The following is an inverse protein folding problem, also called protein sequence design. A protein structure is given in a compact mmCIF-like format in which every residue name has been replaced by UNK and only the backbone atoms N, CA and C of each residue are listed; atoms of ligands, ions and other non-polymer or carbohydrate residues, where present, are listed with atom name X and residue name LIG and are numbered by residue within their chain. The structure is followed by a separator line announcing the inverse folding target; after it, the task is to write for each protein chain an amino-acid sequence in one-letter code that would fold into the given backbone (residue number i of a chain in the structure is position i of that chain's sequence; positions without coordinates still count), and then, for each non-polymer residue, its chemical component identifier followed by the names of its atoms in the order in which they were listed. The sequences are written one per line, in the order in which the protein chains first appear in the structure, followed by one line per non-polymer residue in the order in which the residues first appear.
data_IF_429880884573
#
_entry.id   IF_429880884573
#
_cell.length_a   1.000
_cell.length_b   1.000
_cell.length_c   1.000
_cell.angle_alpha   90.00
_cell.angle_beta   90.00
_cell.angle_gamma   90.00
#
_symmetry.space_group_name_H-M   'P 1'
#
loop_
_entity.id
_entity.type
_entity.pdbx_description
1 polymer ?
#
# COMPACT_ATOMS: atom_id res chain seq x y z
N UNK A 1 -26.16 12.02 -15.65
CA UNK A 1 -27.57 11.38 -14.76
C UNK A 1 -28.54 12.65 -14.41
N UNK A 2 -29.97 12.67 -14.27
CA UNK A 2 -30.50 13.47 -14.02
C UNK A 2 -30.73 13.54 -12.07
N UNK A 3 -30.25 14.48 -11.51
CA UNK A 3 -30.28 14.92 -10.41
C UNK A 3 -30.94 16.12 -10.40
N UNK A 4 -31.93 16.47 -8.51
CA UNK A 4 -32.39 17.52 -8.15
C UNK A 4 -31.63 17.88 -7.14
N UNK A 5 -31.30 19.29 -7.56
CA UNK A 5 -30.41 20.31 -6.99
C UNK A 5 -31.43 21.79 -6.18
N UNK A 6 -31.33 21.65 -5.13
CA UNK A 6 -32.34 23.31 -5.22
C UNK A 6 -33.94 23.42 -5.34
N UNK A 7 -34.08 22.10 -5.93
CA UNK A 7 -35.72 21.95 -6.38
C UNK A 7 -35.47 21.47 -7.83
N UNK A 8 -34.93 22.12 -8.39
CA UNK A 8 -34.54 21.74 -10.06
C UNK A 8 -34.18 20.70 -10.33
N UNK A 9 -34.50 19.84 -11.62
CA UNK A 9 -34.08 18.89 -12.07
C UNK A 9 -33.22 19.28 -13.48
N UNK A 10 -31.87 18.84 -13.15
CA UNK A 10 -31.05 18.95 -13.96
C UNK A 10 -30.15 17.84 -14.68
N UNK A 11 -29.49 17.49 -15.09
CA UNK A 11 -28.48 16.54 -16.07
C UNK A 11 -27.53 17.38 -15.79
N UNK A 12 -26.64 16.00 -14.91
CA UNK A 12 -24.71 16.53 -14.83
C UNK A 12 -24.39 15.26 -15.32
N UNK A 13 -22.66 15.66 -14.72
CA UNK A 13 -22.09 14.30 -15.40
C UNK A 13 -21.91 13.65 -13.96
N UNK A 14 -21.90 12.08 -14.26
CA UNK A 14 -21.12 11.40 -12.87
C UNK A 14 -20.36 11.77 -12.21
N UNK A 15 -19.10 12.59 -12.69
CA UNK A 15 -18.01 13.24 -12.00
C UNK A 15 -18.34 14.07 -11.11
N UNK A 16 -20.02 15.22 -11.35
CA UNK A 16 -20.21 15.75 -11.13
C UNK A 16 -21.42 16.00 -9.88
N UNK A 17 -21.41 14.42 -9.74
CA UNK A 17 -22.21 14.28 -8.38
C UNK A 17 -21.87 14.40 -7.28
N UNK A 18 -22.43 15.14 -6.12
CA UNK A 18 -21.81 15.37 -4.76
C UNK A 18 -23.18 15.02 -3.58
N UNK A 19 -22.17 14.55 -2.35
CA UNK A 19 -23.10 14.34 -1.48
C UNK A 19 -24.27 15.23 -1.30
N UNK A 20 -25.74 14.95 -1.01
CA UNK A 20 -26.92 15.49 -0.86
C UNK A 20 -27.17 15.55 -2.00
N UNK A 21 -27.07 15.46 -3.27
CA UNK A 21 -27.43 15.29 -3.84
C UNK A 21 -29.16 14.07 -4.44
N UNK A 22 -29.90 14.81 -4.92
CA UNK A 22 -30.83 13.57 -5.08
C UNK A 22 -31.34 13.64 -6.71
N UNK A 23 -30.74 11.97 -6.75
CA UNK A 23 -30.53 11.08 -8.15
C UNK A 23 -31.72 10.80 -8.83
N UNK A 24 -32.63 10.89 -9.73
CA UNK A 24 -33.60 10.28 -10.20
C UNK A 24 -33.14 8.75 -11.04
N UNK A 25 -33.88 7.85 -10.72
CA UNK A 25 -33.50 6.27 -10.84
C UNK A 25 -34.70 5.46 -11.62
N UNK A 26 -34.17 5.35 -12.94
CA UNK A 26 -35.01 4.41 -13.90
C UNK A 26 -34.31 3.20 -14.27
N UNK A 27 -35.31 2.52 -14.85
CA UNK A 27 -34.88 1.02 -15.12
C UNK A 27 -34.37 1.43 -16.61
N UNK A 28 -32.70 0.52 -16.14
CA UNK A 28 -31.75 0.26 -17.61
C UNK A 28 -30.90 1.51 -17.21
N UNK A 29 -30.79 2.07 -15.95
CA UNK A 29 -30.26 3.01 -15.35
C UNK A 29 -28.74 2.09 -14.70
N UNK A 30 -27.44 2.48 -14.38
CA UNK A 30 -26.45 2.29 -12.99
C UNK A 30 -26.37 3.22 -12.36
N UNK A 31 -26.34 2.84 -11.14
CA UNK A 31 -26.61 3.49 -9.80
C UNK A 31 -25.44 4.40 -10.07
N UNK A 32 -24.67 5.68 -9.55
CA UNK A 32 -23.88 6.91 -10.15
C UNK A 32 -22.67 6.99 -8.66
N UNK A 33 -23.55 6.84 -7.41
CA UNK A 33 -22.75 6.74 -6.14
C UNK A 33 -23.51 6.01 -5.18
N UNK A 34 -22.93 5.59 -3.89
CA UNK A 34 -23.73 5.06 -2.88
C UNK A 34 -25.08 5.90 -2.26
N UNK A 35 -25.80 5.90 -1.65
CA UNK A 35 -26.86 6.58 -1.43
C UNK A 35 -27.91 5.55 -0.78
N UNK A 36 -28.72 6.16 -0.19
CA UNK A 36 -30.04 5.54 0.21
C UNK A 36 -31.73 6.05 -0.77
N UNK A 37 -32.39 4.60 -1.09
CA UNK A 37 -33.73 4.77 -1.60
C UNK A 37 -34.79 5.73 -0.63
N UNK A 38 -35.14 7.01 -0.99
CA UNK A 38 -35.99 8.20 -0.16
C UNK A 38 -37.51 8.08 -0.69
N UNK A 39 -37.89 7.66 -1.92
CA UNK A 39 -38.88 7.50 -2.41
C UNK A 39 -38.87 6.90 -4.07
N UNK A 40 -40.25 5.97 -4.16
CA UNK A 40 -40.29 5.45 -5.53
C UNK A 40 -39.94 3.82 -4.38
N UNK A 41 -39.96 2.60 -5.29
CA UNK A 41 -39.56 1.00 -5.49
C UNK A 41 -38.71 0.55 -6.87
N UNK A 42 -37.51 0.22 -6.87
CA UNK A 42 -36.31 0.09 -7.69
C UNK A 42 -36.04 -1.39 -7.16
N UNK A 43 -36.28 -2.37 -8.07
CA UNK A 43 -35.39 -3.95 -8.44
C UNK A 43 -33.98 -3.63 -9.14
N UNK A 44 -33.16 -3.76 -8.27
CA UNK A 44 -31.25 -3.51 -8.82
C UNK A 44 -30.49 -4.84 -8.85
N UNK A 45 -29.76 -5.09 -9.77
CA UNK A 45 -28.77 -5.78 -9.71
C UNK A 45 -27.62 -5.60 -9.04
N UNK A 46 -27.37 -6.21 -8.42
CA UNK A 46 -25.63 -6.17 -7.41
C UNK A 46 -24.76 -6.95 -7.87
N UNK A 47 -24.83 -7.76 -8.64
CA UNK A 47 -23.69 -8.95 -9.43
C UNK A 47 -22.22 -8.08 -9.19
N UNK A 48 -22.15 -7.09 -9.25
CA UNK A 48 -20.95 -5.99 -8.96
C UNK A 48 -20.12 -5.89 -8.35
N UNK A 49 -20.84 -6.35 -7.17
CA UNK A 49 -20.67 -5.80 -5.74
C UNK A 49 -20.59 -7.24 -4.78
N UNK A 50 -21.56 -7.82 -4.81
CA UNK A 50 -21.85 -9.33 -4.06
C UNK A 50 -20.92 -10.16 -4.99
N UNK A 51 -20.86 -10.63 -6.27
CA UNK A 51 -20.93 -11.69 -7.08
C UNK A 51 -22.50 -12.18 -7.66
N UNK A 52 -23.56 -12.08 -7.04
CA UNK A 52 -24.60 -12.70 -7.43
C UNK A 52 -25.95 -11.89 -7.70
N UNK A 53 -25.84 -12.61 -9.06
CA UNK A 53 -26.72 -12.00 -10.38
C UNK A 53 -28.19 -12.09 -9.34
N UNK A 54 -28.91 -12.21 -8.75
CA UNK A 54 -29.99 -11.67 -7.72
C UNK A 54 -30.61 -10.50 -7.89
N UNK A 55 -31.99 -10.00 -8.24
CA UNK A 55 -32.63 -8.94 -8.29
C UNK A 55 -32.74 -8.92 -6.72
N UNK A 56 -32.33 -7.51 -6.25
CA UNK A 56 -33.12 -7.19 -4.92
C UNK A 56 -34.03 -6.06 -4.80
N UNK A 57 -35.22 -6.59 -4.56
CA UNK A 57 -35.93 -5.37 -4.10
C UNK A 57 -35.51 -4.19 -3.04
N UNK A 58 -35.72 -2.70 -3.70
CA UNK A 58 -35.28 -1.80 -2.83
C UNK A 58 -36.55 -0.81 -2.69
N UNK A 59 -36.49 -0.32 -1.46
CA UNK A 59 -38.11 0.09 -0.72
C UNK A 59 -37.18 1.32 0.18
N UNK A 60 -37.91 2.61 0.07
CA UNK A 60 -37.43 3.57 0.47
C UNK A 60 -37.56 3.69 2.39
N UNK A 61 -36.33 4.30 2.56
CA UNK A 61 -35.79 4.01 4.45
C UNK A 61 -37.00 4.90 4.83
N UNK A 62 -37.78 3.85 5.76
CA UNK A 62 -38.54 4.40 6.76
C UNK A 62 -38.15 5.19 7.78
N UNK A 63 -37.23 5.53 7.72
CA UNK A 63 -36.68 6.50 8.88
C UNK A 63 -36.32 7.74 8.33
N UNK A 64 -37.12 9.00 8.63
CA UNK A 64 -36.80 10.80 8.79
C UNK A 64 -34.82 10.93 9.17
N UNK A 65 -34.58 9.63 10.48
CA UNK A 65 -33.32 9.94 10.95
C UNK A 65 -32.03 9.18 10.29
N UNK A 66 -32.23 8.82 9.15
CA UNK A 66 -30.93 8.57 8.69
C UNK A 66 -29.83 9.25 8.66
N UNK A 67 -28.20 8.47 9.79
CA UNK A 67 -27.60 9.03 10.41
C UNK A 67 -26.36 8.41 9.15
N UNK A 68 -26.23 8.79 8.66
CA UNK A 68 -24.74 8.10 7.22
C UNK A 68 -23.93 7.49 7.78
N UNK A 69 -23.03 8.31 8.98
CA UNK A 69 -22.39 7.33 10.13
C UNK A 69 -22.44 6.17 10.56
N UNK A 70 -23.04 6.17 11.21
CA UNK A 70 -23.85 5.00 12.31
C UNK A 70 -24.62 4.03 11.41
N UNK A 71 -24.61 3.83 10.06
CA UNK A 71 -25.28 2.78 9.38
C UNK A 71 -24.05 2.18 8.89
N UNK A 72 -24.42 0.76 9.34
CA UNK A 72 -22.88 -0.71 8.58
C UNK A 72 -23.76 -0.61 7.69
N UNK A 73 -22.67 0.23 6.72
CA UNK A 73 -23.02 -0.45 4.45
C UNK A 73 -22.96 -1.85 4.46
N UNK A 74 -24.45 -2.32 4.18
CA UNK A 74 -24.28 -3.78 3.73
C UNK A 74 -25.10 -3.91 2.48
N UNK A 75 -24.57 -4.79 1.52
CA UNK A 75 -25.41 -5.13 0.23
C UNK A 75 -26.45 -5.57 0.33
N UNK A 76 -26.73 -6.19 1.70
CA UNK A 76 -28.21 -7.08 1.43
C UNK A 76 -29.89 -6.00 2.45
N UNK A 77 -29.06 -4.78 2.78
CA UNK A 77 -29.82 -3.60 2.52
C UNK A 77 -30.82 -3.74 2.06
N UNK A 78 -32.35 -2.88 2.49
CA UNK A 78 -33.60 -3.25 1.54
C UNK A 78 -33.68 -1.87 0.94
N UNK A 79 -33.14 -0.69 1.73
CA UNK A 79 -32.87 1.01 1.20
C UNK A 79 -31.34 1.42 0.90
N UNK A 80 -30.36 0.92 0.70
CA UNK A 80 -28.82 1.34 0.48
C UNK A 80 -28.89 1.05 -0.77
N UNK A 81 -28.39 1.52 -1.85
CA UNK A 81 -28.17 1.20 -2.99
C UNK A 81 -26.41 2.17 -3.30
N UNK A 82 -26.13 1.30 -4.27
CA UNK A 82 -24.06 1.09 -4.38
C UNK A 82 -24.22 1.41 -5.68
N UNK A 83 -23.00 2.29 -5.69
CA UNK A 83 -22.47 2.55 -7.03
C UNK A 83 -22.26 1.67 -7.81
N UNK A 84 -22.50 1.16 -9.25
CA UNK A 84 -22.01 0.32 -10.33
C UNK A 84 -23.20 -0.93 -10.31
N UNK A 85 -24.09 -0.68 -9.36
CA UNK A 85 -25.39 -1.67 -9.47
C UNK A 85 -26.26 -1.17 -10.67
N UNK A 86 -27.01 -1.71 -11.47
CA UNK A 86 -27.97 -1.52 -12.69
C UNK A 86 -29.23 -1.78 -12.13
N UNK A 87 -30.12 -0.63 -11.98
CA UNK A 87 -32.00 -0.65 -11.74
C UNK A 87 -32.66 -1.52 -13.08
N UNK A 88 -32.78 -2.52 -12.73
CA UNK A 88 -33.93 -3.49 -13.69
C UNK A 88 -35.00 -3.41 -13.78
N UNK A 89 -35.46 -2.34 -12.44
CA UNK A 89 -36.93 -2.25 -13.03
C UNK A 89 -37.86 -1.13 -12.27
N UNK A 90 -38.29 -0.40 -12.15
CA UNK A 90 -39.13 0.10 -11.03
C UNK A 90 -38.55 2.05 -11.90
N UNK A 91 -39.03 3.14 -10.76
CA UNK A 91 -38.48 3.84 -10.50
C UNK A 91 -38.39 4.78 -8.99
N UNK A 92 -37.61 5.35 -8.89
CA UNK A 92 -36.88 5.64 -7.55
C UNK A 92 -35.99 7.11 -7.40
N UNK A 93 -36.42 7.64 -6.40
CA UNK A 93 -35.32 8.84 -6.05
C UNK A 93 -34.05 8.41 -5.15
N UNK A 94 -33.21 8.37 -4.97
CA UNK A 94 -32.02 8.61 -4.25
C UNK A 94 -31.36 9.34 -3.51
N UNK A 95 -30.98 9.94 -2.48
CA UNK A 95 -30.46 10.82 -1.62
C UNK A 95 -28.81 9.91 -1.94
N UNK A 96 -28.09 10.94 -2.28
CA UNK A 96 -26.65 10.44 -2.33
C UNK A 96 -25.51 10.98 -1.24
N UNK A 97 -24.87 9.58 -0.73
CA UNK A 97 -24.51 9.87 0.75
C UNK A 97 -22.95 9.51 0.60
N UNK A 98 -22.24 9.13 -0.74
CA UNK A 98 -20.98 8.76 -0.71
C UNK A 98 -20.71 8.63 -2.20
N UNK A 99 -19.39 9.42 -2.57
CA UNK A 99 -19.38 9.52 -4.20
C UNK A 99 -17.39 8.79 -3.97
N UNK A 100 -17.07 8.73 -5.28
CA UNK A 100 -16.05 8.78 -5.51
C UNK A 100 -14.90 7.01 -4.64
N UNK A 101 -14.44 7.65 -3.84
CA UNK A 101 -13.59 6.81 -3.17
C UNK A 101 -13.81 6.72 -2.06
N UNK A 102 -14.87 7.15 -1.28
CA UNK A 102 -15.45 6.75 -0.28
C UNK A 102 -16.78 5.80 -0.51
N UNK A 103 -17.39 5.84 -1.84
CA UNK A 103 -18.26 4.53 -2.04
C UNK A 103 -17.44 3.07 -1.37
N UNK A 104 -18.36 2.25 -1.62
CA UNK A 104 -18.11 0.82 -1.19
C UNK A 104 -17.22 0.21 -2.15
N UNK A 105 -17.47 0.35 -3.63
CA UNK A 105 -16.39 0.26 -4.59
C UNK A 105 -15.12 0.60 -4.38
N UNK A 106 -15.24 1.99 -4.21
CA UNK A 106 -13.93 2.96 -3.78
C UNK A 106 -13.10 2.41 -3.36
N UNK A 107 -13.77 1.91 -1.66
CA UNK A 107 -13.14 1.23 -0.71
C UNK A 107 -12.36 -0.08 -0.81
N UNK A 108 -13.07 -1.02 -1.56
CA UNK A 108 -12.70 -2.10 -2.17
C UNK A 108 -11.52 -2.15 -2.72
N UNK A 109 -11.71 -0.79 -3.77
CA UNK A 109 -10.30 -0.43 -4.82
C UNK A 109 -9.14 -0.21 -4.43
N UNK A 110 -9.52 0.96 -3.33
CA UNK A 110 -8.52 1.46 -2.14
C UNK A 110 -7.61 0.29 -1.90
N UNK A 111 -8.38 -0.67 -0.76
CA UNK A 111 -7.86 -1.83 0.14
C UNK A 111 -7.13 -2.50 -1.24
N UNK A 112 -6.97 -2.79 -2.33
CA UNK A 112 -6.60 -3.37 -3.62
C UNK A 112 -5.29 -2.70 -3.69
N UNK A 113 -4.95 -1.34 -3.55
CA UNK A 113 -4.46 -0.61 -4.22
C UNK A 113 -3.14 -0.64 -3.19
N UNK A 114 -3.58 -0.76 -1.89
CA UNK A 114 -3.10 -0.51 -1.16
C UNK A 114 -1.74 -1.85 -0.89
N UNK A 115 -0.38 -1.26 -1.34
CA UNK A 115 0.59 -2.19 -1.36
C UNK A 115 0.60 -3.50 -0.62
N UNK A 116 -0.16 -4.38 -0.82
CA UNK A 116 -0.34 -5.57 0.28
C UNK A 116 0.71 -5.44 1.79
N UNK A 117 0.55 -5.62 2.81
CA UNK A 117 1.11 -5.49 4.27
C UNK A 117 2.07 -6.53 4.08
N UNK A 118 3.28 -5.85 4.18
CA UNK A 118 4.87 -6.91 3.90
C UNK A 118 4.48 -8.26 4.98
N UNK A 119 4.83 -9.00 3.77
CA UNK A 119 4.24 -10.37 4.67
C UNK A 119 5.24 -10.72 5.92
N UNK A 120 4.98 -11.43 6.68
CA UNK A 120 5.16 -11.74 7.71
C UNK A 120 6.58 -12.21 7.73
N UNK A 121 6.73 -13.29 6.81
CA UNK A 121 8.05 -13.59 6.42
C UNK A 121 8.97 -13.13 5.97
N UNK A 122 8.33 -11.88 4.89
CA UNK A 122 9.29 -10.66 4.32
C UNK A 122 10.31 -9.88 5.91
N UNK A 123 9.05 -9.31 6.34
CA UNK A 123 9.96 -8.86 7.75
C UNK A 123 11.00 -9.74 8.50
N UNK A 124 10.73 -10.65 8.91
CA UNK A 124 11.85 -11.90 9.16
C UNK A 124 12.59 -11.98 8.90
N UNK A 125 12.67 -11.73 7.27
CA UNK A 125 13.62 -12.50 6.57
C UNK A 125 14.73 -10.87 6.27
N UNK A 126 14.06 -10.01 6.03
CA UNK A 126 14.85 -8.99 6.45
C UNK A 126 15.34 -8.22 7.17
N UNK A 127 14.98 -8.90 8.79
CA UNK A 127 15.62 -8.33 9.92
C UNK A 127 17.14 -9.86 9.96
N UNK A 128 16.76 -10.61 9.32
CA UNK A 128 17.68 -11.61 9.40
C UNK A 128 18.94 -10.98 8.58
N UNK A 129 18.25 -10.55 7.52
CA UNK A 129 19.54 -10.18 6.59
C UNK A 129 20.41 -8.73 6.80
N UNK A 130 19.36 -8.20 7.59
CA UNK A 130 20.04 -6.77 8.20
C UNK A 130 21.38 -7.44 9.46
N UNK A 131 20.86 -7.91 10.48
CA UNK A 131 21.71 -8.91 11.42
C UNK A 131 23.01 -9.50 10.53
N UNK A 132 23.05 -10.71 9.47
CA UNK A 132 23.64 -10.90 9.09
C UNK A 132 24.69 -9.65 8.09
N UNK A 133 24.15 -8.94 7.66
CA UNK A 133 25.01 -7.74 7.11
C UNK A 133 25.94 -6.60 8.11
N UNK A 134 25.22 -6.64 9.22
CA UNK A 134 25.96 -6.07 10.45
C UNK A 134 27.14 -6.95 10.79
N UNK A 135 26.84 -8.58 10.92
CA UNK A 135 28.06 -9.44 11.41
C UNK A 135 29.07 -8.96 10.19
N UNK A 136 28.57 -8.67 9.21
CA UNK A 136 30.12 -8.98 8.06
C UNK A 136 30.72 -7.58 8.15
N UNK A 137 30.28 -6.43 8.47
CA UNK A 137 30.30 -4.89 8.33
C UNK A 137 31.33 -5.10 9.53
N UNK A 138 31.20 -5.77 10.96
CA UNK A 138 32.22 -6.01 11.77
C UNK A 138 33.43 -6.67 11.75
N UNK A 139 33.11 -8.32 10.87
CA UNK A 139 34.15 -9.33 10.33
C UNK A 139 35.21 -8.06 9.53
N UNK A 140 34.36 -7.51 8.69
CA UNK A 140 35.29 -6.67 7.75
C UNK A 140 36.12 -5.45 8.48
N UNK A 141 35.95 -5.09 9.31
CA UNK A 141 36.50 -3.88 9.90
C UNK A 141 37.41 -4.45 10.99
N UNK A 142 37.28 -5.37 11.84
CA UNK A 142 37.98 -6.61 12.18
C UNK A 142 39.86 -6.81 11.12
N UNK A 143 39.02 -7.53 10.26
CA UNK A 143 40.09 -7.81 9.07
C UNK A 143 40.80 -6.63 8.75
N UNK A 144 40.53 -5.23 8.39
CA UNK A 144 41.10 -4.24 8.26
C UNK A 144 42.15 -3.86 8.90
N UNK A 145 41.70 -3.65 10.39
CA UNK A 145 42.15 -3.11 11.86
C UNK A 145 43.38 -4.56 12.19
N UNK A 146 43.35 -5.56 11.70
CA UNK A 146 44.26 -6.54 12.12
C UNK A 146 45.42 -6.68 10.98
N UNK A 147 44.93 -6.48 9.56
CA UNK A 147 46.00 -5.97 8.12
C UNK A 147 46.69 -4.33 9.09
N UNK A 148 46.39 -3.69 9.32
CA UNK A 148 47.21 -2.50 9.20
C UNK A 148 47.81 -2.58 10.79
N UNK A 149 47.24 -3.17 12.04
CA UNK A 149 47.65 -3.74 12.99
C UNK A 149 49.05 -4.35 13.03
N UNK A 150 48.79 -5.52 12.00
CA UNK A 150 50.40 -6.47 11.59
C UNK A 150 51.10 -5.48 10.86
N UNK A 151 50.57 -4.65 9.76
CA UNK A 151 51.90 -3.90 9.26
C UNK A 151 52.38 -2.71 9.78
N UNK A 152 52.06 -1.80 11.17
CA UNK A 152 52.26 -1.26 11.59
C UNK A 152 52.99 -1.63 13.13
N UNK A 153 52.81 -2.51 13.55
CA UNK A 153 52.88 -2.97 15.23
C UNK A 153 53.98 -3.82 14.80
N UNK A 154 53.18 -5.41 14.22
CA UNK A 154 54.03 -6.48 14.21
C UNK A 154 55.13 -7.00 13.26
N UNK A 155 55.18 -5.96 12.55
CA UNK A 155 56.60 -5.92 11.24
C UNK A 155 57.49 -4.87 11.21
N UNK A 156 56.45 -3.66 12.70
CA UNK A 156 58.29 -2.61 12.97
C UNK A 156 58.39 -3.64 14.08
N UNK A 157 58.06 -4.64 14.72
CA UNK A 157 58.82 -5.16 15.83
C UNK A 157 58.77 -4.07 17.42
N UNK A 158 57.82 -3.51 17.40
CA UNK A 158 57.06 -2.63 18.31
C UNK A 158 58.15 -1.49 18.51
N UNK A 159 58.97 -1.13 17.69
CA UNK A 159 59.55 -0.18 17.59
C UNK A 159 59.07 1.16 17.63
N UNK A 160 58.96 2.15 18.17
CA UNK A 160 58.16 3.34 18.12
C UNK A 160 58.42 4.49 16.76
N UNK A 161 60.36 4.29 16.78
CA UNK A 161 60.87 4.83 15.69
C UNK A 161 60.53 4.46 14.45
N UNK A 162 60.60 3.39 13.77
CA UNK A 162 60.44 2.31 12.98
C UNK A 162 58.86 2.67 12.47
N UNK A 163 58.14 2.80 13.39
CA UNK A 163 56.57 2.97 13.22
C UNK A 163 56.42 4.41 12.53
N UNK A 164 57.11 5.14 13.18
CA UNK A 164 56.93 6.90 12.54
C UNK A 164 57.71 7.00 11.18
N UNK A 165 58.76 6.59 11.07
CA UNK A 165 59.41 6.36 9.44
C UNK A 165 58.58 5.68 8.46
N UNK A 166 58.10 4.84 8.82
CA UNK A 166 56.49 4.05 7.92
C UNK A 166 55.92 5.23 7.82
N UNK A 167 54.99 5.57 9.01
CA UNK A 167 53.95 6.57 8.22
C UNK A 167 54.28 7.91 7.93
N UNK A 168 55.62 8.05 7.49
CA UNK A 168 55.62 8.95 6.37
C UNK A 168 55.90 8.61 5.61
N UNK A 169 56.13 7.67 5.05
CA UNK A 169 56.17 6.63 3.67
C UNK A 169 54.82 6.70 2.94
N UNK A 170 54.56 7.42 2.20
CA UNK A 170 53.22 7.26 1.68
C UNK A 170 53.06 6.17 0.54
N UNK A 171 53.94 5.93 -0.08
CA UNK A 171 53.64 4.84 -0.85
C UNK A 171 53.67 3.45 -0.12
N UNK A 172 54.18 3.13 1.33
CA UNK A 172 53.96 2.12 1.71
C UNK A 172 52.50 2.24 2.64
N UNK A 173 51.91 3.44 2.88
CA UNK A 173 50.85 3.21 3.30
C UNK A 173 49.57 3.15 2.65
N UNK A 174 49.72 3.97 1.15
CA UNK A 174 48.87 3.45 0.05
C UNK A 174 48.72 2.01 -0.20
N UNK A 175 50.06 1.44 -0.25
CA UNK A 175 49.84 0.02 -0.58
C UNK A 175 49.02 -0.87 0.72
N UNK A 176 49.17 -0.73 2.25
CA UNK A 176 48.59 -1.47 3.06
C UNK A 176 47.56 -1.11 2.96
N UNK A 177 47.12 0.24 3.03
CA UNK A 177 45.62 0.82 3.05
C UNK A 177 45.10 -0.08 1.86
N UNK A 178 45.16 -0.18 0.60
CA UNK A 178 44.86 -0.85 -0.68
C UNK A 178 44.64 -2.84 -0.31
N UNK A 179 45.09 -2.84 0.60
CA UNK A 179 45.39 -4.39 0.72
C UNK A 179 44.11 -4.11 1.84
N UNK A 180 44.16 -4.19 2.96
CA UNK A 180 43.27 -3.92 3.77
C UNK A 180 42.12 -3.75 3.41
N UNK A 181 41.59 -2.82 2.80
CA UNK A 181 40.53 -2.48 2.05
C UNK A 181 39.57 -3.68 1.14
N UNK A 182 40.86 -3.58 0.18
CA UNK A 182 40.84 -5.16 -0.57
C UNK A 182 40.17 -6.37 0.29
N UNK A 183 40.61 -6.71 1.43
CA UNK A 183 40.40 -7.68 2.09
C UNK A 183 39.31 -7.56 3.06
N UNK A 184 38.98 -6.31 3.32
CA UNK A 184 37.61 -6.07 4.30
C UNK A 184 36.54 -5.97 3.38
N UNK A 185 36.68 -5.54 1.78
CA UNK A 185 35.46 -6.13 0.28
C UNK A 185 35.06 -7.17 0.40
N UNK A 186 36.32 -8.27 0.24
CA UNK A 186 36.30 -9.44 -0.24
C UNK A 186 35.21 -10.07 1.20
N UNK A 187 35.13 -9.87 2.29
CA UNK A 187 34.39 -9.76 3.62
C UNK A 187 33.13 -9.45 3.30
N UNK A 188 32.80 -8.62 2.87
CA UNK A 188 31.64 -7.62 2.98
C UNK A 188 30.57 -8.57 1.67
N UNK A 189 31.61 -8.36 0.87
CA UNK A 189 30.64 -9.30 -0.96
C UNK A 189 30.39 -10.85 -0.39
N UNK A 190 31.28 -11.60 0.49
CA UNK A 190 31.02 -13.16 0.59
C UNK A 190 29.63 -12.66 2.03
N UNK A 191 29.98 -11.75 2.84
CA UNK A 191 28.55 -11.48 3.89
C UNK A 191 27.15 -11.22 3.39
N UNK A 192 27.60 -10.20 2.70
CA UNK A 192 26.29 -9.78 1.87
C UNK A 192 25.42 -11.16 1.52
N UNK A 193 24.02 -10.79 2.11
CA UNK A 193 23.38 -11.97 0.86
C UNK A 193 22.58 -11.34 0.30
N UNK A 194 23.27 -10.91 -1.51
CA UNK A 194 22.48 -10.19 -2.03
C UNK A 194 21.29 -10.95 -2.69
N UNK A 195 21.60 -12.13 -2.97
CA UNK A 195 20.40 -13.08 -3.32
C UNK A 195 18.92 -13.41 -2.48
N UNK A 196 19.33 -13.22 -1.31
CA UNK A 196 17.90 -12.78 -0.38
C UNK A 196 16.89 -11.91 -1.13
N UNK A 197 17.09 -10.79 -1.01
CA UNK A 197 16.09 -9.63 -1.62
C UNK A 197 15.05 -10.51 -2.96
N UNK A 198 16.18 -10.65 -4.14
CA UNK A 198 15.85 -11.44 -5.50
C UNK A 198 14.95 -12.80 -4.82
N UNK A 199 15.71 -13.55 -4.61
CA UNK A 199 14.94 -14.92 -4.06
C UNK A 199 13.70 -14.85 -3.51
N UNK A 200 13.48 -13.37 -2.14
CA UNK A 200 11.56 -13.41 -1.97
C UNK A 200 11.08 -13.07 -3.21
N UNK A 201 11.34 -11.97 -4.19
CA UNK A 201 11.23 -11.66 -5.41
C UNK A 201 10.30 -12.69 -6.30
N UNK A 202 11.33 -13.26 -6.32
CA UNK A 202 10.65 -14.14 -7.53
C UNK A 202 9.63 -15.55 -6.67
N UNK A 203 9.72 -15.71 -5.53
CA UNK A 203 9.09 -16.95 -4.80
C UNK A 203 7.97 -16.53 -4.16
N UNK A 204 7.22 -14.83 -4.27
CA UNK A 204 5.94 -14.43 -4.27
C UNK A 204 5.44 -13.77 -5.42
#
# INVERSE_FOLDING_TARGET
CMTRRAGEIREIRISDIAVGDIVLLRAGMTIPADGVLINGEISCNQAAITGESAERRKIPAQSTSFVPDQEKWEPTSSHQLFRGSGVFSGEGEMAVLRVGDATFIGEVASSLQDDGRPSPLKHRLSELAKSISFLGYVGAFMIAFAYLFNAFVIDSGMNLSLMMVRLQDHEFLLHEIIKAITGAVCVVVVAVPEGLPMMIAVVL
#
